data_IF_048588252142
#
_entry.id   IF_048588252142
#
_cell.length_a   1.000
_cell.length_b   1.000
_cell.length_c   1.000
_cell.angle_alpha   90.00
_cell.angle_beta   90.00
_cell.angle_gamma   90.00
#
_symmetry.space_group_name_H-M   'P 1'
#
loop_
_entity.id
_entity.type
_entity.pdbx_description
1 polymer ?
#
# COMPACT_ATOMS: atom_id res chain seq x y z
N UNK A 1 15.24 4.09 -17.95
CA UNK A 1 14.53 3.33 -17.06
C UNK A 1 14.56 4.20 -15.62
N UNK A 2 13.82 3.90 -15.09
CA UNK A 2 13.10 4.59 -13.36
C UNK A 2 14.30 3.38 -12.45
N UNK A 3 14.65 3.91 -11.83
CA UNK A 3 15.78 2.80 -10.63
C UNK A 3 14.76 2.33 -10.07
N UNK A 4 14.48 0.95 -9.42
CA UNK A 4 13.81 0.55 -8.77
C UNK A 4 13.60 0.98 -7.58
N UNK A 5 12.19 1.26 -6.74
CA UNK A 5 11.96 1.34 -5.23
C UNK A 5 11.94 0.34 -4.50
N UNK A 6 11.91 0.29 -3.18
CA UNK A 6 11.56 -0.54 -2.15
C UNK A 6 10.33 0.15 -1.44
N UNK A 7 9.14 -0.50 -0.90
CA UNK A 7 8.63 -0.60 0.34
C UNK A 7 8.93 -1.23 1.48
N UNK A 8 9.16 -0.23 2.44
CA UNK A 8 9.54 -1.25 3.70
C UNK A 8 9.38 -0.37 4.91
N UNK A 9 9.39 -1.48 5.73
CA UNK A 9 8.85 -1.23 6.92
C UNK A 9 7.45 -1.52 7.74
N UNK A 10 6.98 -1.75 8.95
CA UNK A 10 6.35 -2.79 9.88
C UNK A 10 4.77 -2.44 8.98
N UNK A 11 4.02 -3.45 8.97
CA UNK A 11 2.53 -3.96 8.53
C UNK A 11 1.55 -2.99 9.21
N UNK A 12 1.57 -2.15 10.13
CA UNK A 12 0.74 -1.67 11.36
C UNK A 12 1.78 -0.54 11.97
N UNK A 13 1.17 0.15 12.38
CA UNK A 13 1.50 1.59 13.53
C UNK A 13 1.23 0.93 14.71
N UNK A 14 1.70 -0.05 15.16
CA UNK A 14 1.80 -0.09 16.54
C UNK A 14 1.81 0.64 17.72
N UNK A 15 3.21 1.79 17.43
CA UNK A 15 2.90 3.38 18.24
C UNK A 15 4.14 3.90 17.59
N UNK A 16 4.30 5.11 18.43
CA UNK A 16 5.10 5.97 17.59
C UNK A 16 6.53 5.64 18.00
N UNK A 17 6.91 4.89 19.16
CA UNK A 17 8.18 4.47 19.36
C UNK A 17 8.62 3.32 18.35
N UNK A 18 7.53 2.21 18.32
CA UNK A 18 7.83 1.48 17.42
C UNK A 18 8.08 1.82 15.84
N UNK A 19 7.35 2.89 15.61
CA UNK A 19 7.52 3.36 14.11
C UNK A 19 9.08 4.55 14.06
N UNK A 20 9.30 4.55 15.06
CA UNK A 20 10.43 5.24 14.77
C UNK A 20 11.65 4.65 15.54
N UNK A 21 11.52 3.23 15.86
CA UNK A 21 12.97 2.53 15.95
C UNK A 21 12.99 1.58 14.41
N UNK A 22 11.79 1.12 14.25
CA UNK A 22 11.68 0.39 12.90
C UNK A 22 12.64 1.53 11.59
N UNK A 23 12.02 2.57 11.29
CA UNK A 23 12.52 3.78 10.23
C UNK A 23 14.44 3.92 10.70
N UNK A 24 14.68 4.01 11.54
CA UNK A 24 16.19 4.16 12.22
C UNK A 24 16.89 3.05 12.01
N UNK A 25 16.46 1.92 12.11
CA UNK A 25 16.72 0.28 11.64
C UNK A 25 16.96 0.29 9.89
N UNK A 26 15.84 0.57 9.59
CA UNK A 26 16.31 0.78 8.25
C UNK A 26 16.86 1.62 7.45
N UNK A 27 16.89 2.55 7.88
CA UNK A 27 17.33 3.60 7.09
C UNK A 27 18.82 3.28 6.32
N UNK A 28 19.32 3.21 7.97
CA UNK A 28 21.06 2.79 7.39
C UNK A 28 21.37 1.69 6.60
N UNK A 29 20.27 0.81 6.80
CA UNK A 29 20.68 -0.42 5.80
C UNK A 29 20.55 0.17 4.35
N UNK A 30 19.02 0.71 4.16
CA UNK A 30 18.89 1.44 2.57
C UNK A 30 20.52 2.19 2.00
N UNK A 31 20.79 3.12 2.81
CA UNK A 31 21.72 4.05 2.75
C UNK A 31 23.18 3.42 2.40
N UNK A 32 23.35 1.93 2.90
CA UNK A 32 24.41 1.64 2.45
C UNK A 32 24.36 0.57 1.18
N UNK A 33 22.85 -0.31 1.02
CA UNK A 33 23.06 -0.35 -0.69
C UNK A 33 22.52 0.35 -1.49
N UNK A 34 22.25 1.55 -1.72
CA UNK A 34 21.82 2.71 -2.15
C UNK A 34 20.76 2.40 -2.99
N UNK A 35 19.78 1.82 -2.20
CA UNK A 35 18.42 1.64 -2.46
C UNK A 35 17.09 3.13 -2.60
N UNK A 36 16.60 3.55 -3.10
CA UNK A 36 15.39 4.26 -3.04
C UNK A 36 14.47 3.39 -1.89
N UNK A 37 13.56 4.24 -1.20
CA UNK A 37 12.56 3.12 -0.90
C UNK A 37 11.30 4.32 -0.44
N UNK A 38 9.90 3.75 0.09
CA UNK A 38 9.19 4.56 1.02
C UNK A 38 8.99 3.56 2.52
N UNK A 39 9.45 4.39 3.04
CA UNK A 39 9.05 4.20 4.64
C UNK A 39 7.22 3.59 4.97
N UNK A 40 6.55 2.24 5.18
CA UNK A 40 5.47 1.92 4.91
C UNK A 40 5.11 2.09 6.51
N UNK A 41 3.93 2.79 7.12
CA UNK A 41 3.33 1.94 8.31
C UNK A 41 1.39 1.98 8.10
N UNK A 42 0.34 1.13 8.41
CA UNK A 42 -0.33 1.49 8.47
C UNK A 42 -1.21 1.99 9.55
N UNK A 43 -1.89 3.11 9.16
CA UNK A 43 -2.39 4.11 10.61
C UNK A 43 -3.22 3.48 11.25
N UNK A 44 -3.88 2.07 10.14
CA UNK A 44 -5.34 1.28 10.92
C UNK A 44 -5.15 0.00 9.81
N UNK A 45 -5.57 -1.13 10.83
CA UNK A 45 -5.74 -2.08 10.17
C UNK A 45 -6.91 -2.57 10.52
N UNK A 46 -8.24 -1.63 9.49
CA UNK A 46 -9.34 -1.89 9.43
C UNK A 46 -10.10 -2.71 9.11
N UNK A 47 -9.61 -4.02 7.99
CA UNK A 47 -9.75 -5.09 7.81
C UNK A 47 -9.23 -6.44 8.72
N UNK A 48 -8.98 -6.71 9.60
CA UNK A 48 -8.65 -7.90 10.41
C UNK A 48 -10.08 -8.50 10.64
N UNK A 49 -10.24 -9.97 10.76
CA UNK A 49 -10.48 -10.96 10.62
C UNK A 49 -11.29 -10.83 11.78
N UNK A 50 -10.73 -10.54 13.43
CA UNK A 50 -11.12 -10.72 14.42
C UNK A 50 -11.54 -9.16 14.74
N UNK A 51 -12.70 -8.54 15.01
CA UNK A 51 -13.72 -7.54 16.05
C UNK A 51 -12.71 -6.35 16.87
N UNK A 52 -11.79 -7.44 17.74
CA UNK A 52 -11.04 -7.12 19.24
C UNK A 52 -9.71 -7.01 18.26
N UNK A 53 -9.06 -7.01 17.05
CA UNK A 53 -7.85 -6.83 16.54
C UNK A 53 -7.12 -5.23 16.65
N UNK A 54 -5.90 -5.63 17.05
CA UNK A 54 -5.23 -3.77 17.06
C UNK A 54 -6.33 -3.17 15.66
N UNK A 55 -6.22 -1.92 15.73
CA UNK A 55 -6.73 -0.97 14.79
C UNK A 55 -4.93 0.05 14.44
N UNK A 56 -4.91 0.56 15.46
CA UNK A 56 -4.19 1.59 15.32
C UNK A 56 -4.44 3.00 15.78
N UNK A 57 -3.68 3.94 15.69
CA UNK A 57 -3.75 5.24 16.05
C UNK A 57 -4.87 6.35 15.24
N UNK A 58 -5.38 5.88 13.83
CA UNK A 58 -5.99 6.64 13.48
C UNK A 58 -5.22 7.44 12.07
N UNK A 59 -6.25 8.19 11.04
CA UNK A 59 -5.72 8.50 10.09
C UNK A 59 -4.71 9.75 10.60
N UNK A 60 -5.39 10.97 11.53
CA UNK A 60 -4.73 12.53 11.55
C UNK A 60 -3.56 11.66 12.56
N UNK A 61 -3.03 11.06 13.77
CA UNK A 61 -2.19 10.69 14.60
C UNK A 61 -1.39 10.12 13.13
N UNK A 62 -2.15 8.96 12.75
CA UNK A 62 -0.49 7.94 12.11
C UNK A 62 0.03 8.53 10.99
N UNK A 63 -0.91 9.33 10.02
CA UNK A 63 0.17 10.42 8.95
C UNK A 63 0.98 11.73 9.67
N UNK A 64 0.52 12.08 10.61
CA UNK A 64 1.75 12.79 11.87
C UNK A 64 2.64 12.75 11.82
N UNK A 65 3.24 10.81 12.71
CA UNK A 65 4.12 10.35 12.88
C UNK A 65 4.70 10.10 11.54
N UNK A 66 3.81 9.28 10.43
CA UNK A 66 4.83 9.07 9.54
C UNK A 66 5.60 10.22 8.57
N UNK A 67 4.85 11.67 8.65
CA UNK A 67 5.83 12.98 8.50
C UNK A 67 6.71 13.25 8.68
N UNK A 68 6.82 13.28 10.32
CA UNK A 68 8.12 13.82 10.87
C UNK A 68 9.13 12.43 10.80
N UNK A 69 8.71 11.23 10.46
CA UNK A 69 9.53 10.69 10.08
C UNK A 69 10.16 11.12 8.82
N UNK A 70 9.34 10.91 7.82
CA UNK A 70 9.68 11.85 6.61
C UNK A 70 10.60 12.73 6.65
N UNK A 71 10.29 13.86 7.27
CA UNK A 71 11.13 14.86 7.44
C UNK A 71 12.51 14.88 8.27
N UNK A 72 12.53 14.05 9.14
CA UNK A 72 13.42 13.88 9.96
C UNK A 72 14.70 13.10 9.30
N UNK A 73 14.26 11.95 8.64
CA UNK A 73 15.21 10.87 8.34
C UNK A 73 15.54 11.30 6.76
N UNK A 74 14.47 12.05 5.90
CA UNK A 74 14.70 12.15 4.46
C UNK A 74 14.19 11.15 3.82
N UNK A 75 13.28 10.67 3.81
CA UNK A 75 13.00 9.21 3.59
C UNK A 75 11.44 9.59 3.12
N UNK A 76 10.80 9.19 1.94
CA UNK A 76 9.10 9.31 1.81
C UNK A 76 8.95 7.72 2.06
N UNK A 77 7.37 8.25 2.25
CA UNK A 77 6.34 7.41 3.55
C UNK A 77 4.99 7.08 2.43
N UNK A 78 4.40 6.13 3.13
CA UNK A 78 3.08 5.69 2.44
C UNK A 78 2.28 5.06 3.72
N UNK A 79 0.93 4.99 3.33
CA UNK A 79 0.11 4.23 4.10
C UNK A 79 -1.07 4.07 3.36
N UNK A 80 -2.02 3.13 4.23
CA UNK A 80 -3.17 3.09 3.50
C UNK A 80 -4.68 3.90 3.91
N UNK A 81 -5.16 3.61 2.75
CA UNK A 81 -6.71 4.93 3.08
C UNK A 81 -7.57 3.97 3.01
N UNK A 82 -8.72 4.44 3.60
CA UNK A 82 -9.82 3.21 4.03
C UNK A 82 -10.91 3.88 3.45
N UNK A 83 -11.33 5.31 3.87
CA UNK A 83 -11.96 6.13 3.66
C UNK A 83 -11.60 7.65 2.57
N UNK A 84 -12.62 7.75 1.13
CA UNK A 84 -12.73 9.08 0.90
C UNK A 84 -12.07 10.30 1.48
N UNK A 85 -12.67 10.45 3.05
CA UNK A 85 -12.22 11.65 3.90
C UNK A 85 -10.89 11.76 3.87
N UNK A 86 -10.56 10.81 4.15
CA UNK A 86 -9.14 10.55 5.19
C UNK A 86 -8.17 10.92 3.80
N UNK A 87 -8.11 10.81 2.32
CA UNK A 87 -7.45 10.90 1.39
C UNK A 87 -6.45 12.20 1.40
N UNK A 88 -7.37 13.38 1.98
CA UNK A 88 -6.94 14.89 1.69
C UNK A 88 -5.83 15.14 3.30
N UNK A 89 -6.68 14.68 4.62
CA UNK A 89 -5.88 14.55 5.85
C UNK A 89 -4.36 13.57 5.01
N UNK A 90 -4.35 12.57 4.66
CA UNK A 90 -3.15 11.55 4.17
C UNK A 90 -2.35 12.03 3.34
N UNK A 91 -2.62 13.63 2.40
CA UNK A 91 -1.85 13.90 1.72
C UNK A 91 -1.29 15.10 2.08
N UNK A 92 -1.88 15.80 3.57
CA UNK A 92 -0.54 15.98 3.87
C UNK A 92 0.99 16.04 4.51
N UNK A 93 1.34 14.80 4.49
CA UNK A 93 2.23 14.35 4.70
C UNK A 93 2.43 13.19 4.12
N UNK A 94 1.84 12.52 3.61
CA UNK A 94 2.58 11.09 2.71
C UNK A 94 2.27 10.93 1.12
N UNK A 95 3.89 10.90 0.71
CA UNK A 95 3.81 11.04 -0.68
C UNK A 95 3.46 9.76 -1.61
N UNK A 96 2.91 8.36 -0.80
CA UNK A 96 2.19 7.59 -2.09
C UNK A 96 0.74 7.18 -0.81
N UNK A 97 0.22 7.04 -1.32
CA UNK A 97 -1.34 6.78 -1.07
C UNK A 97 -1.75 5.65 -2.00
N UNK A 98 -1.58 4.71 -0.67
CA UNK A 98 -1.87 3.03 -1.02
C UNK A 98 -3.52 2.95 -0.93
N UNK A 99 -4.22 2.23 -1.95
CA UNK A 99 -5.53 1.64 -1.47
C UNK A 99 -5.42 0.66 -1.31
N UNK A 100 -5.99 -0.51 -0.13
CA UNK A 100 -5.58 -2.09 -0.17
C UNK A 100 -6.81 -2.36 -1.21
N UNK A 101 -6.30 -3.92 -1.04
CA UNK A 101 -6.48 -5.08 -2.08
C UNK A 101 -8.10 -4.93 -1.94
N UNK A 102 -8.92 -4.99 -0.72
CA UNK A 102 -10.02 -5.24 -0.68
C UNK A 102 -11.24 -3.96 -1.40
N UNK A 103 -10.40 -2.64 -1.25
CA UNK A 103 -10.89 -1.37 -1.78
C UNK A 103 -10.83 -0.92 -3.61
N UNK A 104 -9.81 -1.93 -3.92
CA UNK A 104 -9.25 -1.74 -5.08
C UNK A 104 -10.71 -0.91 -6.42
N UNK A 105 -11.81 -1.30 -5.72
CA UNK A 105 -12.87 -1.12 -6.86
C UNK A 105 -13.65 0.28 -6.87
N UNK A 106 -13.39 0.78 -5.41
CA UNK A 106 -14.34 1.66 -4.75
C UNK A 106 -13.67 2.88 -5.51
N UNK A 107 -14.85 3.60 -6.58
CA UNK A 107 -14.65 4.85 -7.23
C UNK A 107 -14.47 5.59 -6.17
N UNK A 108 -14.97 5.99 -5.60
CA UNK A 108 -15.15 7.32 -4.77
C UNK A 108 -14.23 7.48 -4.07
N UNK A 109 -13.09 6.24 -3.67
CA UNK A 109 -11.83 6.05 -2.83
C UNK A 109 -11.03 6.46 -3.98
N UNK A 110 -10.74 5.70 -5.07
CA UNK A 110 -10.07 5.85 -6.12
C UNK A 110 -10.36 7.31 -6.41
N UNK A 111 -11.17 8.00 -6.58
CA UNK A 111 -11.64 9.34 -7.30
C UNK A 111 -10.85 10.63 -5.94
N UNK A 112 -10.97 9.80 -4.29
CA UNK A 112 -10.76 11.27 -3.22
C UNK A 112 -8.92 11.12 -3.44
N UNK A 113 -8.55 9.83 -3.58
CA UNK A 113 -6.53 9.98 -3.28
C UNK A 113 -6.17 10.28 -4.68
N UNK A 114 -6.79 9.95 -5.86
CA UNK A 114 -6.13 10.66 -7.13
C UNK A 114 -6.76 12.05 -7.10
N UNK A 115 -7.19 12.88 -6.79
CA UNK A 115 -7.73 14.18 -6.94
C UNK A 115 -6.78 14.98 -5.64
N UNK A 116 -5.68 14.31 -4.71
CA UNK A 116 -4.92 14.91 -4.13
C UNK A 116 -3.55 15.33 -4.64
N UNK A 117 -3.50 14.73 -5.95
CA UNK A 117 -2.21 14.91 -6.65
C UNK A 117 -1.04 14.27 -6.36
N UNK A 118 -1.67 13.66 -5.39
CA UNK A 118 -0.21 12.36 -5.04
C UNK A 118 -0.09 11.15 -5.23
N UNK A 119 0.90 10.51 -5.35
CA UNK A 119 1.26 9.28 -6.17
C UNK A 119 0.30 7.96 -5.54
N UNK A 120 -0.31 7.59 -6.29
CA UNK A 120 -1.59 6.28 -5.66
C UNK A 120 -0.93 5.28 -5.86
N UNK A 121 -1.34 4.06 -5.02
CA UNK A 121 -0.74 2.63 -5.39
C UNK A 121 -1.87 1.94 -4.86
N UNK A 122 -2.49 1.19 -5.87
CA UNK A 122 -4.33 0.21 -5.83
C UNK A 122 -2.91 -1.22 -5.42
N UNK A 123 -3.66 -1.52 -4.52
CA UNK A 123 -3.52 -3.06 -4.30
C UNK A 123 -4.00 -3.99 -5.52
N UNK A 124 -4.13 -4.72 -6.13
CA UNK A 124 -4.67 -5.77 -6.71
C UNK A 124 -5.75 -6.33 -5.92
N UNK A 125 -6.86 -6.56 -5.69
CA UNK A 125 -7.72 -7.33 -5.10
C UNK A 125 -7.21 -8.91 -5.72
N UNK A 126 -7.71 -10.00 -4.52
CA UNK A 126 -7.64 -11.02 -4.68
C UNK A 126 -8.59 -12.33 -5.89
N UNK A 127 -9.36 -11.04 -5.88
CA UNK A 127 -10.73 -11.91 -6.92
C UNK A 127 -10.39 -11.09 -8.21
N UNK A 128 -9.36 -10.45 -8.58
CA UNK A 128 -8.98 -9.57 -9.89
C UNK A 128 -8.73 -10.75 -10.86
N UNK A 129 -8.85 -10.90 -12.08
CA UNK A 129 -7.44 -11.06 -13.04
C UNK A 129 -6.47 -9.99 -13.65
N UNK A 130 -5.54 -9.90 -13.80
CA UNK A 130 -4.80 -8.90 -14.39
C UNK A 130 -5.07 -8.01 -15.19
N UNK A 131 -5.70 -8.23 -16.12
CA UNK A 131 -6.38 -7.71 -17.16
C UNK A 131 -7.59 -6.61 -16.44
N UNK A 132 -8.08 -6.91 -15.47
CA UNK A 132 -9.65 -6.27 -15.09
C UNK A 132 -8.56 -5.09 -14.50
N UNK A 133 -6.99 -4.97 -14.35
CA UNK A 133 -6.69 -3.79 -13.61
C UNK A 133 -6.77 -2.35 -14.82
N UNK A 134 -6.76 -2.77 -15.69
CA UNK A 134 -7.30 -1.53 -16.78
C UNK A 134 -8.14 -0.86 -16.34
N UNK A 135 -9.27 -1.19 -15.53
CA UNK A 135 -10.55 -0.58 -15.54
C UNK A 135 -10.16 0.43 -14.09
N UNK A 136 -9.30 0.05 -12.97
CA UNK A 136 -8.64 0.98 -11.80
C UNK A 136 -7.55 2.13 -12.87
N UNK A 137 -6.96 2.06 -13.51
CA UNK A 137 -6.34 2.99 -14.44
C UNK A 137 -7.07 3.22 -14.75
N UNK A 138 -7.96 3.09 -15.36
CA UNK A 138 -8.87 4.35 -16.53
C UNK A 138 -9.88 4.98 -15.53
N UNK A 139 -10.43 4.91 -13.94
CA UNK A 139 -10.63 5.74 -13.20
C UNK A 139 -9.53 6.26 -12.96
N UNK A 140 -8.45 5.93 -12.40
CA UNK A 140 -7.47 6.99 -12.09
C UNK A 140 -7.12 8.17 -12.76
N UNK A 141 -6.95 7.76 -14.41
CA UNK A 141 -6.74 8.52 -15.49
C UNK A 141 -7.69 9.66 -15.82
N UNK A 142 -9.27 9.32 -15.59
CA UNK A 142 -10.51 9.84 -15.40
C UNK A 142 -10.16 10.95 -14.81
N UNK A 143 -9.26 11.05 -13.56
CA UNK A 143 -9.75 12.14 -12.22
C UNK A 143 -8.30 12.61 -12.64
N UNK A 144 -8.10 12.61 -13.95
CA UNK A 144 -6.66 13.32 -14.11
C UNK A 144 -4.81 12.99 -13.40
N UNK A 145 -4.87 12.03 -12.51
CA UNK A 145 -4.47 10.76 -12.23
C UNK A 145 -3.27 9.71 -13.09
N UNK A 146 -2.03 10.09 -13.35
CA UNK A 146 -1.42 9.26 -13.76
C UNK A 146 0.01 8.92 -13.40
N UNK A 147 0.06 9.29 -12.04
CA UNK A 147 0.78 8.60 -11.18
C UNK A 147 0.89 8.16 -10.57
N UNK A 148 0.53 6.74 -10.86
CA UNK A 148 0.27 5.76 -9.97
C UNK A 148 1.39 4.35 -10.35
N UNK A 149 0.88 3.16 -9.70
CA UNK A 149 1.26 1.88 -9.58
C UNK A 149 0.41 1.31 -8.71
N UNK A 150 0.08 -0.06 -9.89
CA UNK A 150 -0.44 -1.19 -9.24
C UNK A 150 -0.20 -2.19 -8.68
N UNK A 151 -0.26 -2.98 -7.21
CA UNK A 151 0.66 -3.37 -6.90
C UNK A 151 -0.08 -5.48 -6.85
N UNK A 152 0.64 -6.19 -7.62
CA UNK A 152 0.54 -7.49 -7.56
C UNK A 152 0.89 -7.96 -5.85
N UNK A 153 -0.45 -9.04 -5.37
CA UNK A 153 -0.23 -9.41 -3.64
C UNK A 153 -0.83 -10.70 -4.43
N UNK A 154 -1.03 -11.23 -5.51
CA UNK A 154 -1.68 -12.87 -5.26
C UNK A 154 -3.15 -12.46 -5.47
N UNK A 155 -3.64 -13.64 -5.84
CA UNK A 155 -5.20 -14.01 -6.17
C UNK A 155 -5.78 -15.41 -5.30
N UNK A 156 -6.57 -15.44 -4.37
CA UNK A 156 -7.26 -16.38 -3.98
C UNK A 156 -7.56 -17.72 -5.15
N UNK A 157 -6.91 -18.82 -4.39
CA UNK A 157 -6.88 -19.76 -5.47
C UNK A 157 -7.21 -21.27 -4.50
N UNK A 158 -8.77 -21.32 -4.19
CA UNK A 158 -9.50 -22.13 -3.33
C UNK A 158 -9.85 -21.32 -2.26
N UNK A 159 -10.48 -22.19 -1.03
CA UNK A 159 -10.03 -21.19 0.39
C UNK A 159 -9.04 -21.31 1.13
N UNK A 160 -8.75 -20.16 1.62
CA UNK A 160 -7.53 -19.98 2.72
C UNK A 160 -6.23 -20.36 2.09
N UNK A 161 -6.39 -19.94 0.47
CA UNK A 161 -5.09 -19.74 -0.47
C UNK A 161 -4.97 -19.08 -1.42
N UNK A 162 -3.51 -18.53 -0.83
CA UNK A 162 -2.99 -17.51 -2.51
C UNK A 162 -1.89 -18.08 -3.38
N UNK A 163 -2.41 -17.82 -4.78
CA UNK A 163 -1.30 -18.07 -5.63
C UNK A 163 -0.81 -16.92 -6.29
N UNK A 164 0.50 -16.22 -6.83
CA UNK A 164 0.99 -15.06 -7.30
C UNK A 164 1.08 -16.36 -9.00
N UNK A 165 0.46 -15.61 -10.11
CA UNK A 165 1.08 -15.77 -11.49
C UNK A 165 2.02 -15.13 -11.71
N UNK A 166 3.15 -15.10 -11.63
CA UNK A 166 4.26 -13.91 -12.18
C UNK A 166 4.27 -13.13 -13.42
N UNK A 167 3.55 -14.02 -14.31
CA UNK A 167 2.54 -13.63 -15.56
C UNK A 167 1.81 -12.28 -15.34
N UNK A 168 1.18 -12.22 -14.22
CA UNK A 168 0.34 -10.94 -13.98
C UNK A 168 1.23 -9.54 -14.27
N UNK A 169 2.64 -9.78 -13.90
CA UNK A 169 3.43 -8.54 -13.66
C UNK A 169 3.54 -8.45 -15.43
N UNK A 170 4.19 -9.06 -16.26
CA UNK A 170 3.83 -8.69 -17.45
C UNK A 170 2.76 -8.24 -17.97
N UNK A 171 1.92 -9.35 -18.40
CA UNK A 171 0.41 -8.64 -18.44
C UNK A 171 0.38 -6.92 -17.73
N UNK A 172 -0.02 -6.92 -16.76
CA UNK A 172 -0.31 -5.62 -16.62
C UNK A 172 0.85 -4.64 -16.87
N UNK A 173 1.93 -4.77 -17.41
CA UNK A 173 2.71 -4.14 -17.98
C UNK A 173 2.77 -3.63 -19.46
N UNK A 174 2.05 -4.31 -20.06
CA UNK A 174 1.77 -4.65 -21.90
C UNK A 174 0.56 -4.12 -22.14
N UNK A 175 -0.13 -3.39 -20.79
CA UNK A 175 -1.39 -2.29 -20.78
C UNK A 175 -0.66 -0.83 -20.42
N UNK A 176 0.64 -0.75 -19.96
CA UNK A 176 1.01 0.29 -19.89
C UNK A 176 1.11 0.83 -18.29
N UNK A 177 0.61 -0.13 -17.73
CA UNK A 177 0.60 -0.03 -16.33
C UNK A 177 2.02 -0.21 -15.19
N UNK A 178 2.55 0.31 -14.49
CA UNK A 178 3.54 0.68 -13.74
C UNK A 178 3.45 -0.25 -12.36
N UNK A 179 3.97 -1.76 -12.08
CA UNK A 179 3.58 -2.76 -11.05
C UNK A 179 4.47 -2.93 -10.06
N UNK A 180 4.22 -2.70 -9.08
CA UNK A 180 4.92 -3.19 -7.57
C UNK A 180 4.11 -4.67 -7.63
N UNK A 181 5.48 -5.55 -7.13
CA UNK A 181 5.44 -6.91 -6.32
C UNK A 181 4.92 -6.32 -5.17
N UNK A 182 3.89 -7.28 -4.06
CA UNK A 182 4.25 -7.17 -2.96
C UNK A 182 4.59 -9.07 -2.68
N UNK A 183 6.13 -9.05 -2.16
CA UNK A 183 6.64 -10.31 -1.95
C UNK A 183 5.62 -10.80 -0.74
N UNK A 184 5.70 -10.19 0.39
CA UNK A 184 5.22 -10.25 1.85
C UNK A 184 3.96 -10.67 1.67
N UNK A 185 2.69 -10.10 1.34
CA UNK A 185 1.67 -10.31 1.65
C UNK A 185 1.22 -11.40 0.24
N UNK A 186 1.69 -11.75 -0.65
CA UNK A 186 1.99 -12.99 -1.86
C UNK A 186 1.83 -14.57 -0.98
N UNK A 187 2.36 -14.40 -0.07
CA UNK A 187 2.78 -15.84 0.56
C UNK A 187 1.88 -16.12 2.04
N UNK A 188 1.05 -15.19 2.32
CA UNK A 188 -0.09 -14.90 3.50
C UNK A 188 -0.67 -16.60 3.28
N UNK A 189 -1.40 -16.87 4.36
CA UNK A 189 -2.61 -17.72 4.79
C UNK A 189 -3.81 -16.87 4.82
N UNK A 190 -4.32 -16.91 4.41
CA UNK A 190 -5.99 -15.99 4.81
C UNK A 190 -6.77 -16.72 5.97
N UNK A 191 -6.79 -16.54 6.87
CA UNK A 191 -7.57 -16.94 8.06
C UNK A 191 -6.57 -17.86 8.50
N UNK A 192 -5.59 -18.00 8.37
CA UNK A 192 -4.18 -19.23 8.68
C UNK A 192 -4.54 -19.44 10.51
N UNK A 193 -4.74 -18.42 11.00
CA UNK A 193 -4.27 -18.39 12.17
C UNK A 193 -5.93 -18.20 13.21
N UNK A 194 -6.90 -18.23 12.24
CA UNK A 194 -8.64 -18.01 12.74
C UNK A 194 -8.47 -16.52 12.78
N UNK A 195 -8.03 -15.70 13.53
CA UNK A 195 -8.25 -14.37 14.06
C UNK A 195 -7.35 -13.18 12.99
N UNK A 196 -6.12 -13.81 12.52
CA UNK A 196 -5.20 -13.50 11.83
C UNK A 196 -4.82 -13.97 10.36
N UNK A 197 -4.26 -13.68 9.84
CA UNK A 197 -3.58 -14.08 8.24
C UNK A 197 -2.19 -14.90 8.72
N UNK A 198 -1.83 -16.16 8.49
CA UNK A 198 -1.21 -17.01 8.64
C UNK A 198 0.21 -16.95 7.53
#
# INVERSE_FOLDING_TARGET
>A
MKTPFFILGPCGLESEDFAWEMARAIKPIADRLGIDYYFKASYDKANRTSGDAFRGPGVKEGTRILGEISKELGVKVTTDIHHPHEAEIAAEHIDLLQIPAFLCRQTDLIEACAKTGRTVNVKKGQFLAPLDTVNIAQKLHSYNCDDFYITERGSSFGYNNLVVDMRSLYIMREEGIRVIFDATHSVQRPGGLGGSTG
#
